data_IF_834663961914
#
_entry.id   IF_834663961914
#
_cell.length_a   1.000
_cell.length_b   1.000
_cell.length_c   1.000
_cell.angle_alpha   90.00
_cell.angle_beta   90.00
_cell.angle_gamma   90.00
#
_symmetry.space_group_name_H-M   'P 1'
#
loop_
_entity.id
_entity.type
_entity.pdbx_description
1 polymer ?
#
# COMPACT_ATOMS: atom_id res chain seq x y z
N UNK A 1 -7.61 -17.46 20.90
CA UNK A 1 -7.37 -16.49 22.66
C UNK A 1 -6.57 -15.59 22.30
N UNK A 2 -6.62 -14.15 22.82
CA UNK A 2 -5.86 -13.22 22.96
C UNK A 2 -5.85 -12.83 24.83
N UNK A 3 -4.91 -13.28 24.96
CA UNK A 3 -4.64 -12.78 26.46
C UNK A 3 -3.24 -13.26 26.98
N UNK A 4 -3.09 -12.59 28.54
CA UNK A 4 -1.92 -13.09 29.41
C UNK A 4 -1.78 -14.87 29.36
N UNK A 5 -0.28 -15.31 29.28
CA UNK A 5 -0.19 -16.83 29.89
C UNK A 5 0.07 -16.60 31.22
N UNK A 6 -0.88 -17.37 32.23
CA UNK A 6 -0.28 -17.15 33.71
C UNK A 6 0.39 -19.03 33.92
N UNK A 7 1.20 -19.23 34.55
CA UNK A 7 1.68 -20.25 35.26
C UNK A 7 2.43 -20.31 36.54
N UNK A 8 2.19 -21.01 37.30
CA UNK A 8 3.19 -21.55 38.75
C UNK A 8 4.33 -22.69 38.46
N UNK A 9 5.33 -22.76 39.02
CA UNK A 9 6.18 -23.89 38.94
C UNK A 9 6.22 -25.04 37.72
N UNK A 10 5.77 -24.60 36.63
CA UNK A 10 5.65 -25.01 35.63
C UNK A 10 7.13 -25.52 35.11
N UNK A 11 6.95 -27.22 35.10
CA UNK A 11 7.87 -27.55 34.81
C UNK A 11 7.58 -27.61 32.71
N UNK A 12 9.34 -27.37 32.73
CA UNK A 12 9.67 -27.33 31.10
C UNK A 12 10.77 -28.34 30.90
N UNK A 13 10.23 -29.46 30.39
CA UNK A 13 11.49 -30.45 30.28
C UNK A 13 12.53 -29.69 29.24
N UNK A 14 14.18 -30.25 29.42
CA UNK A 14 14.90 -30.03 28.46
C UNK A 14 14.80 -29.88 26.62
N UNK A 15 14.16 -31.40 26.83
CA UNK A 15 13.61 -31.76 25.38
C UNK A 15 12.63 -30.70 24.37
N UNK A 16 12.35 -29.82 24.89
CA UNK A 16 11.05 -29.10 24.92
C UNK A 16 11.92 -27.64 24.47
N UNK A 17 13.04 -27.39 24.52
CA UNK A 17 13.64 -26.17 23.99
C UNK A 17 13.93 -26.54 22.67
N UNK A 18 13.52 -25.11 22.15
CA UNK A 18 13.24 -25.38 20.50
C UNK A 18 14.84 -25.01 19.99
N UNK A 19 15.26 -26.38 19.16
CA UNK A 19 16.88 -26.28 18.47
C UNK A 19 17.84 -27.31 19.29
N UNK A 20 16.47 -28.00 20.58
CA UNK A 20 17.28 -28.44 21.43
C UNK A 20 18.30 -27.85 22.60
N UNK A 21 18.87 -28.82 23.30
CA UNK A 21 20.16 -28.43 24.25
C UNK A 21 21.08 -27.40 23.88
N UNK A 22 21.63 -27.23 22.52
CA UNK A 22 22.53 -26.67 21.76
C UNK A 22 22.65 -25.04 21.31
N UNK A 23 20.80 -24.96 21.54
CA UNK A 23 20.24 -23.77 21.77
C UNK A 23 19.75 -23.17 23.02
N UNK A 24 20.37 -23.53 23.78
CA UNK A 24 20.30 -22.91 25.54
C UNK A 24 21.15 -21.51 25.35
N UNK A 25 20.23 -20.44 25.54
CA UNK A 25 20.71 -19.14 25.36
C UNK A 25 20.84 -17.97 24.03
N UNK A 26 20.07 -18.86 22.97
CA UNK A 26 19.75 -18.40 21.50
C UNK A 26 18.21 -17.86 21.14
N UNK A 27 17.17 -17.55 22.08
CA UNK A 27 16.17 -17.46 22.05
C UNK A 27 15.89 -16.06 21.28
N UNK A 28 16.84 -14.84 21.70
CA UNK A 28 16.71 -13.32 21.09
C UNK A 28 16.74 -13.48 19.41
N UNK A 29 18.04 -14.52 19.07
CA UNK A 29 18.17 -14.87 17.46
C UNK A 29 17.05 -15.17 17.25
N UNK A 30 16.25 -16.56 17.14
CA UNK A 30 15.44 -17.06 17.07
C UNK A 30 14.27 -16.53 16.98
N UNK A 31 13.51 -15.13 17.77
CA UNK A 31 12.27 -14.70 18.32
C UNK A 31 13.10 -13.37 16.98
N UNK A 32 13.56 -12.91 16.78
CA UNK A 32 14.18 -12.16 15.53
C UNK A 32 13.92 -12.65 14.48
N UNK A 33 14.23 -13.94 13.75
CA UNK A 33 14.11 -14.44 12.99
C UNK A 33 12.99 -14.91 12.24
N UNK A 34 12.03 -15.39 13.58
CA UNK A 34 10.13 -15.52 13.72
C UNK A 34 9.95 -13.77 13.22
N UNK A 35 10.32 -13.01 14.07
CA UNK A 35 9.57 -11.87 13.71
C UNK A 35 9.95 -11.00 11.95
N UNK A 36 10.99 -11.83 12.26
CA UNK A 36 11.51 -11.25 9.91
C UNK A 36 9.93 -12.01 9.49
N UNK A 37 9.73 -13.18 9.73
CA UNK A 37 8.69 -13.97 8.47
C UNK A 37 7.30 -13.17 8.85
N UNK A 38 7.09 -13.02 9.98
CA UNK A 38 6.16 -12.23 10.69
C UNK A 38 5.75 -11.27 9.55
N UNK A 39 6.64 -10.31 9.58
CA UNK A 39 7.30 -8.80 8.66
C UNK A 39 6.85 -8.86 7.48
N UNK A 40 7.36 -10.08 6.81
CA UNK A 40 7.79 -10.43 5.83
C UNK A 40 6.64 -11.31 4.51
N UNK A 41 5.75 -12.29 5.51
CA UNK A 41 5.12 -13.14 4.88
C UNK A 41 3.43 -12.30 5.46
N UNK A 42 3.37 -12.87 6.25
CA UNK A 42 2.02 -12.99 7.82
C UNK A 42 1.08 -11.76 7.12
N UNK A 43 2.19 -11.00 8.37
CA UNK A 43 1.27 -9.34 8.14
C UNK A 43 0.98 -8.63 6.46
N UNK A 44 2.68 -8.80 5.63
CA UNK A 44 1.81 -8.66 4.38
C UNK A 44 0.98 -9.13 3.45
N UNK A 45 0.91 -10.56 3.93
CA UNK A 45 -0.31 -10.87 2.93
C UNK A 45 -1.51 -10.55 3.87
N UNK A 46 -1.88 -10.79 4.92
CA UNK A 46 -3.26 -9.95 5.44
C UNK A 46 -3.64 -8.82 4.77
N UNK A 47 -2.66 -7.44 4.73
CA UNK A 47 -2.87 -6.35 4.47
C UNK A 47 -3.00 -6.37 2.65
N UNK A 48 -2.45 -7.30 1.98
CA UNK A 48 -2.56 -7.18 0.38
C UNK A 48 -4.16 -8.02 0.34
N UNK A 49 -4.37 -8.71 0.96
CA UNK A 49 -5.49 -9.79 0.85
C UNK A 49 -6.82 -8.17 1.12
N UNK A 50 -7.13 -7.64 2.12
CA UNK A 50 -7.51 -7.09 2.32
C UNK A 50 -7.92 -6.11 1.54
N UNK A 51 -7.25 -5.40 0.89
CA UNK A 51 -6.99 -4.09 -0.21
C UNK A 51 -7.20 -4.86 -1.44
N UNK A 52 -6.59 -6.02 -1.90
CA UNK A 52 -7.34 -7.02 -2.74
C UNK A 52 -9.15 -6.64 -2.79
N UNK A 53 -9.66 -7.36 -1.95
CA UNK A 53 -11.22 -7.05 -1.52
C UNK A 53 -11.65 -5.60 -1.31
N UNK A 54 -11.23 -5.00 -0.98
CA UNK A 54 -11.81 -3.54 -1.06
C UNK A 54 -11.71 -3.36 -2.59
N UNK A 55 -10.66 -3.27 -3.15
CA UNK A 55 -10.77 -2.49 -4.86
C UNK A 55 -11.98 -3.58 -4.95
N UNK A 56 -12.00 -4.92 -5.48
CA UNK A 56 -13.09 -5.72 -6.11
C UNK A 56 -14.33 -5.43 -5.41
N UNK A 57 -14.85 -5.57 -4.47
CA UNK A 57 -16.01 -5.28 -4.16
C UNK A 57 -16.81 -4.17 -3.53
N UNK A 58 -15.76 -2.89 -3.13
CA UNK A 58 -16.38 -1.67 -2.84
C UNK A 58 -16.37 -0.98 -4.22
N UNK A 59 -15.43 -1.58 -5.60
CA UNK A 59 -15.34 -0.56 -6.70
C UNK A 59 -17.00 -1.49 -7.11
N UNK A 60 -17.11 -2.38 -7.37
CA UNK A 60 -18.29 -3.76 -7.60
C UNK A 60 -19.91 -2.52 -6.79
N UNK A 61 -19.46 -2.36 -5.28
CA UNK A 61 -20.65 -1.83 -4.80
C UNK A 61 -20.65 -0.43 -4.76
N UNK A 62 -19.33 0.45 -5.22
CA UNK A 62 -20.04 1.96 -5.80
C UNK A 62 -20.96 1.67 -7.09
N UNK A 63 -20.38 0.58 -8.21
CA UNK A 63 -21.04 0.53 -9.29
C UNK A 63 -22.62 0.14 -8.73
N UNK A 64 -22.71 -0.28 -8.28
CA UNK A 64 -24.48 -1.06 -8.27
C UNK A 64 -25.20 0.02 -7.48
N UNK A 65 -24.58 0.78 -6.04
CA UNK A 65 -25.68 1.20 -5.28
C UNK A 65 -25.76 2.97 -6.22
N UNK A 66 -27.32 3.28 -6.19
CA UNK A 66 -27.24 4.65 -6.26
C UNK A 66 -27.86 5.82 -5.50
N UNK A 67 -27.03 6.62 -5.89
CA UNK A 67 -27.88 7.87 -5.06
C UNK A 67 -27.90 9.04 -6.16
N UNK A 68 -29.18 9.69 -6.00
CA UNK A 68 -29.71 10.82 -6.94
C UNK A 68 -29.63 10.36 -8.74
N UNK A 69 -30.20 9.42 -8.38
CA UNK A 69 -30.30 8.41 -9.62
C UNK A 69 -29.06 7.93 -10.93
N UNK A 70 -27.97 8.21 -9.84
CA UNK A 70 -26.17 8.06 -10.66
C UNK A 70 -25.74 7.16 -9.76
N UNK A 71 -25.45 6.02 -10.31
CA UNK A 71 -24.37 5.25 -9.11
C UNK A 71 -23.26 6.03 -8.88
N UNK A 72 -22.95 5.85 -7.31
CA UNK A 72 -22.19 6.45 -6.50
C UNK A 72 -20.60 6.55 -6.66
N UNK A 73 -20.20 5.43 -7.56
CA UNK A 73 -18.74 5.09 -8.02
C UNK A 73 -18.48 6.39 -9.45
N UNK A 74 -19.70 7.38 -9.21
CA UNK A 74 -19.73 8.42 -10.69
C UNK A 74 -19.92 9.70 -9.92
N UNK A 75 -19.41 9.75 -8.46
CA UNK A 75 -19.13 11.06 -7.75
C UNK A 75 -17.61 11.52 -7.13
N UNK A 76 -17.53 12.26 -7.40
CA UNK A 76 -16.06 12.96 -7.32
C UNK A 76 -15.50 12.34 -6.29
N UNK A 77 -16.05 12.60 -5.01
CA UNK A 77 -15.84 12.41 -3.68
C UNK A 77 -15.49 10.69 -3.55
N UNK A 78 -16.58 10.14 -4.24
CA UNK A 78 -16.31 8.83 -3.80
C UNK A 78 -15.25 7.90 -5.13
N UNK A 79 -15.14 8.58 -6.18
CA UNK A 79 -13.88 8.64 -7.12
C UNK A 79 -12.53 8.36 -6.36
N UNK A 80 -12.49 9.93 -5.83
CA UNK A 80 -11.16 10.13 -4.66
C UNK A 80 -10.81 8.95 -3.65
N UNK A 81 -11.56 8.06 -3.19
CA UNK A 81 -11.71 7.21 -1.92
C UNK A 81 -11.50 5.86 -3.03
N UNK A 82 -12.14 5.68 -4.54
CA UNK A 82 -11.74 4.77 -4.90
C UNK A 82 -10.52 4.79 -5.51
N UNK A 83 -10.16 5.76 -5.74
CA UNK A 83 -8.47 5.73 -6.90
C UNK A 83 -7.19 5.34 -5.52
N UNK A 84 -7.70 6.20 -4.48
CA UNK A 84 -6.66 5.39 -3.02
C UNK A 84 -7.24 3.84 -2.92
N UNK A 85 -8.21 3.12 -2.58
CA UNK A 85 -8.48 2.17 -2.76
C UNK A 85 -7.74 1.07 -3.84
N UNK A 86 -7.82 1.68 -4.91
CA UNK A 86 -7.05 1.16 -6.27
C UNK A 86 -5.77 1.23 -6.16
N UNK A 87 -4.88 1.96 -6.41
CA UNK A 87 -3.64 2.99 -6.57
C UNK A 87 -2.89 2.10 -5.31
N UNK A 88 -3.40 2.33 -4.23
CA UNK A 88 -2.53 1.31 -2.47
C UNK A 88 -2.44 0.07 -2.96
N UNK A 89 -3.71 -0.64 -3.10
CA UNK A 89 -3.60 -2.08 -3.20
C UNK A 89 -2.77 -2.35 -4.16
N UNK A 90 -2.58 -1.47 -5.46
CA UNK A 90 -0.97 -2.09 -6.48
C UNK A 90 0.16 -2.14 -5.51
N UNK A 91 0.60 -0.94 -4.88
CA UNK A 91 1.67 -0.79 -4.06
C UNK A 91 1.65 -1.97 -3.24
N UNK A 92 0.34 -2.33 -2.51
CA UNK A 92 0.44 -3.48 -1.40
C UNK A 92 1.06 -5.01 -2.10
N UNK A 93 0.72 -5.17 -3.03
CA UNK A 93 0.61 -6.36 -3.79
C UNK A 93 2.12 -6.52 -4.26
N UNK A 94 2.53 -5.30 -5.10
CA UNK A 94 3.92 -5.21 -5.85
C UNK A 94 4.89 -5.20 -4.48
N UNK A 95 4.85 -4.63 -3.08
CA UNK A 95 6.00 -4.32 -2.42
C UNK A 95 5.91 -5.67 -1.74
N UNK A 96 4.76 -6.48 -1.27
CA UNK A 96 4.64 -8.14 -0.78
C UNK A 96 5.53 -8.86 -1.73
N UNK A 97 5.36 -8.68 -2.96
CA UNK A 97 5.69 -9.94 -4.15
C UNK A 97 6.96 -9.43 -3.63
N UNK A 98 7.87 -8.46 -4.34
CA UNK A 98 9.41 -8.11 -4.50
C UNK A 98 10.00 -8.43 -3.02
N UNK A 99 9.37 -8.59 -1.74
CA UNK A 99 10.25 -9.00 -0.56
C UNK A 99 10.32 -10.89 -0.42
N UNK A 100 9.05 -11.73 -1.36
CA UNK A 100 8.85 -12.96 -1.59
C UNK A 100 9.54 -13.25 -2.11
N UNK A 101 10.03 -13.17 -3.12
CA UNK A 101 10.85 -13.32 -4.46
C UNK A 101 12.45 -13.31 -3.54
N UNK A 102 12.70 -12.10 -2.65
CA UNK A 102 14.15 -12.26 -2.19
C UNK A 102 13.99 -13.34 -0.99
N UNK A 103 13.21 -13.75 -0.31
CA UNK A 103 13.20 -14.75 0.50
C UNK A 103 13.10 -16.58 -0.42
N UNK A 104 12.62 -16.32 -1.49
CA UNK A 104 12.82 -17.98 -2.18
C UNK A 104 14.05 -17.75 -2.78
N UNK A 105 14.65 -16.53 -2.66
CA UNK A 105 16.52 -17.19 -3.17
C UNK A 105 17.07 -17.07 -1.83
N UNK A 106 16.45 -17.38 -0.54
CA UNK A 106 17.59 -17.52 0.69
C UNK A 106 17.44 -15.94 0.92
N UNK A 107 17.46 -15.16 0.78
CA UNK A 107 18.00 -13.91 1.50
C UNK A 107 17.21 -13.54 2.85
N UNK A 108 17.64 -12.76 3.69
CA UNK A 108 17.23 -12.69 5.14
C UNK A 108 17.15 -10.96 5.17
N UNK A 109 16.02 -10.59 4.90
CA UNK A 109 16.14 -9.27 4.34
C UNK A 109 15.40 -8.51 5.56
N UNK A 110 16.01 -8.11 6.35
CA UNK A 110 15.48 -8.03 7.79
C UNK A 110 14.83 -6.08 7.78
N UNK A 111 15.57 -5.45 7.14
CA UNK A 111 15.27 -4.18 6.82
C UNK A 111 14.35 -3.73 5.60
N UNK A 112 14.32 -4.72 4.50
CA UNK A 112 12.99 -4.87 3.86
C UNK A 112 11.49 -5.31 4.34
N UNK A 113 11.65 -6.35 4.98
CA UNK A 113 10.86 -6.69 5.81
C UNK A 113 9.96 -5.84 6.90
N UNK A 114 10.97 -4.63 7.27
CA UNK A 114 10.22 -3.94 8.20
C UNK A 114 9.54 -2.94 7.31
N UNK A 115 10.40 -2.39 6.13
CA UNK A 115 9.70 -1.56 5.16
C UNK A 115 8.17 -1.79 4.78
N UNK A 116 8.58 -3.12 4.30
CA UNK A 116 6.79 -4.25 3.71
C UNK A 116 5.90 -3.56 4.79
N UNK A 117 6.30 -4.07 5.99
CA UNK A 117 5.19 -4.50 6.89
C UNK A 117 4.59 -3.03 7.55
N UNK A 118 5.01 -2.17 7.75
CA UNK A 118 5.33 -0.31 7.46
C UNK A 118 4.00 0.03 6.86
N UNK A 119 4.62 -0.50 4.81
CA UNK A 119 4.27 -0.20 4.07
C UNK A 119 2.63 -0.76 3.85
N UNK A 120 2.50 -1.81 4.01
CA UNK A 120 1.49 -2.63 3.90
C UNK A 120 0.60 -2.34 4.75
N UNK A 121 1.06 -2.41 6.06
CA UNK A 121 -0.01 -2.20 7.19
C UNK A 121 -0.77 -0.98 7.14
N UNK A 122 0.26 -0.06 7.05
CA UNK A 122 -0.26 1.30 6.83
C UNK A 122 -1.58 1.87 5.82
N UNK A 123 -1.13 1.11 4.74
CA UNK A 123 -2.00 0.99 3.61
C UNK A 123 -3.23 0.37 3.78
N UNK A 124 -3.15 -0.53 4.36
CA UNK A 124 -4.47 -1.48 4.45
C UNK A 124 -5.38 -0.76 5.42
N UNK A 125 -4.77 0.12 6.57
CA UNK A 125 -5.78 1.18 7.40
C UNK A 125 -6.09 2.27 6.29
N UNK A 126 -6.25 2.61 5.61
CA UNK A 126 -6.29 3.63 5.20
C UNK A 126 -7.55 3.00 3.67
N UNK A 127 -7.01 2.17 3.47
CA UNK A 127 -7.99 1.55 1.72
C UNK A 127 -9.21 0.55 2.47
N UNK A 128 -9.15 0.15 3.94
CA UNK A 128 -10.17 0.01 4.74
C UNK A 128 -11.19 0.90 4.85
N UNK A 129 -10.25 2.04 5.65
CA UNK A 129 -11.41 3.42 5.83
C UNK A 129 -12.18 3.98 4.68
N UNK A 130 -11.54 3.96 3.51
CA UNK A 130 -11.97 4.40 2.47
C UNK A 130 -12.61 3.27 2.00
N UNK A 131 -12.58 2.11 1.96
CA UNK A 131 -13.87 1.07 1.47
C UNK A 131 -15.31 1.57 2.79
N UNK A 132 -15.10 1.32 3.96
CA UNK A 132 -15.89 1.93 5.11
C UNK A 132 -16.95 2.75 4.95
N UNK A 133 -16.49 3.79 4.70
CA UNK A 133 -16.71 5.68 4.20
C UNK A 133 -17.90 5.46 2.88
N UNK A 134 -16.93 4.67 1.35
CA UNK A 134 -17.89 4.15 0.79
C UNK A 134 -19.10 3.12 0.95
N UNK A 135 -19.12 2.43 1.67
CA UNK A 135 -20.33 1.63 2.63
C UNK A 135 -21.26 2.24 2.95
N UNK A 136 -20.91 2.90 3.96
CA UNK A 136 -21.87 3.88 4.68
C UNK A 136 -22.71 2.60 5.62
N UNK A 137 -23.11 3.13 5.98
CA UNK A 137 -24.54 2.14 6.54
C UNK A 137 -23.91 0.75 6.28
N UNK A 138 -23.73 -0.19 5.49
CA UNK A 138 -23.20 -1.23 5.23
C UNK A 138 -22.08 -1.79 5.45
N UNK A 139 -21.56 -0.61 5.80
CA UNK A 139 -20.30 -1.07 6.49
C UNK A 139 -19.73 -1.37 7.89
N UNK A 140 -21.32 -0.64 8.19
CA UNK A 140 -20.95 -0.66 10.10
C UNK A 140 -21.74 -1.49 10.19
N UNK A 141 -22.86 -2.09 9.75
CA UNK A 141 -23.60 -3.22 10.49
C UNK A 141 -23.14 -4.34 9.92
N UNK A 142 -23.08 -5.15 11.01
CA UNK A 142 -22.47 -6.28 11.71
C UNK A 142 -23.42 -7.40 11.08
N UNK A 143 -22.89 -8.48 10.70
CA UNK A 143 -23.69 -10.01 10.31
C UNK A 143 -22.90 -10.59 9.27
N UNK A 144 -23.07 -11.61 8.59
CA UNK A 144 -23.53 -12.45 7.71
C UNK A 144 -23.03 -12.03 6.35
N UNK A 145 -23.74 -10.58 6.25
CA UNK A 145 -24.01 -9.78 4.77
C UNK A 145 -22.05 -9.03 4.57
N UNK A 146 -22.15 -8.45 6.26
CA UNK A 146 -20.66 -7.59 5.92
C UNK A 146 -19.38 -8.15 5.78
N UNK A 147 -18.73 -7.57 4.99
CA UNK A 147 -17.66 -8.53 4.38
C UNK A 147 -16.10 -7.18 4.90
N UNK A 148 -16.29 -6.27 5.49
CA UNK A 148 -15.53 -5.24 5.19
C UNK A 148 -15.44 -4.67 7.24
N UNK A 149 -16.28 -5.00 8.03
CA UNK A 149 -15.86 -4.22 9.07
C UNK A 149 -15.07 -5.30 10.47
N UNK A 150 -14.98 -6.59 9.86
CA UNK A 150 -13.97 -7.48 10.84
C UNK A 150 -12.71 -7.21 9.90
N UNK A 151 -12.31 -6.67 8.97
CA UNK A 151 -11.05 -5.83 8.42
C UNK A 151 -10.41 -5.02 8.98
N UNK A 152 -11.68 -3.89 9.34
CA UNK A 152 -11.68 -2.98 9.74
C UNK A 152 -10.95 -3.00 11.56
N UNK A 153 -12.15 -3.61 12.42
CA UNK A 153 -11.74 -4.11 13.74
C UNK A 153 -10.28 -4.52 14.06
N UNK A 154 -9.43 -5.91 12.86
CA UNK A 154 -8.47 -5.95 13.12
C UNK A 154 -7.16 -4.95 12.42
N UNK A 155 -7.40 -4.11 11.89
CA UNK A 155 -6.47 -2.97 11.72
C UNK A 155 -5.42 -2.74 12.74
N UNK A 156 -6.00 -2.38 14.35
CA UNK A 156 -5.00 -1.89 15.15
C UNK A 156 -4.01 -2.62 15.57
N UNK A 157 -4.25 -4.47 14.95
CA UNK A 157 -3.03 -5.59 15.50
C UNK A 157 -2.17 -5.67 14.70
N UNK A 158 -2.45 -5.81 13.15
CA UNK A 158 -1.10 -5.78 12.16
C UNK A 158 -0.46 -4.72 12.50
N UNK A 159 -0.64 -3.46 13.01
CA UNK A 159 -0.02 -1.82 12.99
C UNK A 159 0.79 -2.02 14.58
N UNK A 160 0.53 -2.78 15.14
CA UNK A 160 0.99 -2.66 16.98
C UNK A 160 1.74 -4.57 16.88
N UNK A 161 1.33 -5.09 16.46
CA UNK A 161 2.36 -6.69 16.47
C UNK A 161 3.12 -6.49 15.60
N UNK A 162 3.85 -7.56 15.60
CA UNK A 162 5.57 -7.60 15.09
C UNK A 162 6.83 -6.91 15.04
N UNK A 163 6.22 -5.92 16.35
CA UNK A 163 7.00 -4.08 16.33
C UNK A 163 6.02 -3.67 15.87
N UNK A 164 5.63 -2.44 16.63
CA UNK A 164 4.61 -1.17 16.62
C UNK A 164 5.17 -0.60 15.04
N UNK A 165 4.24 -0.07 14.29
CA UNK A 165 4.81 0.58 13.27
C UNK A 165 5.68 1.85 13.50
N UNK A 166 5.09 2.70 15.22
CA UNK A 166 5.45 4.21 14.86
C UNK A 166 7.40 3.47 15.38
N UNK A 167 7.25 2.49 15.97
CA UNK A 167 9.15 2.22 16.57
C UNK A 167 9.63 1.64 15.54
N UNK A 168 8.86 0.62 14.64
CA UNK A 168 9.40 -0.06 13.02
C UNK A 168 9.75 1.68 12.43
N UNK A 169 9.39 2.54 12.00
CA UNK A 169 9.77 3.52 11.19
C UNK A 169 10.80 4.36 12.08
N UNK A 170 11.02 4.26 13.32
CA UNK A 170 11.57 5.51 13.90
C UNK A 170 13.00 4.88 14.40
N UNK A 171 13.28 3.53 14.46
CA UNK A 171 14.20 2.62 15.07
C UNK A 171 15.00 1.67 14.28
N UNK A 172 14.05 0.86 13.29
CA UNK A 172 14.27 -0.48 12.86
C UNK A 172 14.94 0.40 10.77
N UNK A 173 13.65 0.95 10.65
CA UNK A 173 14.49 0.74 9.04
C UNK A 173 15.56 1.60 8.57
N UNK A 174 15.90 2.55 9.35
CA UNK A 174 17.29 3.20 8.69
C UNK A 174 18.13 3.03 9.61
N UNK A 175 17.91 2.78 10.93
CA UNK A 175 18.85 2.89 12.21
C UNK A 175 19.92 1.94 11.82
N UNK A 176 18.95 0.39 11.73
CA UNK A 176 19.67 -0.70 11.68
C UNK A 176 20.41 -0.64 9.80
N UNK A 177 19.17 -0.34 9.25
CA UNK A 177 19.59 0.21 7.64
C UNK A 177 20.83 0.52 7.37
N UNK A 178 21.19 1.96 7.92
CA UNK A 178 22.39 2.68 7.72
C UNK A 178 23.89 1.49 8.54
N UNK A 179 23.77 0.79 9.57
CA UNK A 179 25.04 -0.22 9.92
C UNK A 179 25.04 -1.25 8.98
N UNK A 180 24.15 -2.15 8.56
CA UNK A 180 24.55 -2.88 7.35
C UNK A 180 24.23 -2.62 6.34
N UNK A 181 23.88 -1.46 5.94
CA UNK A 181 24.20 -1.11 4.32
C UNK A 181 25.19 -0.28 3.99
N UNK A 182 25.46 0.59 4.77
CA UNK A 182 26.12 2.13 4.56
C UNK A 182 27.49 1.02 3.92
N UNK A 183 28.56 1.33 2.58
CA UNK A 183 29.84 1.00 2.69
C UNK A 183 30.94 1.12 3.17
N UNK A 184 31.00 1.59 4.01
CA UNK A 184 31.89 2.68 4.48
C UNK A 184 31.80 2.62 6.71
N UNK A 185 30.43 2.73 7.02
CA UNK A 185 30.14 2.89 8.58
C UNK A 185 30.96 1.96 9.36
N UNK A 186 30.20 0.26 9.05
CA UNK A 186 30.30 -0.64 9.57
C UNK A 186 32.01 -0.57 9.93
N UNK A 187 32.66 -0.09 8.67
CA UNK A 187 34.13 -0.20 8.74
C UNK A 187 35.22 0.48 9.11
N UNK A 188 34.79 1.63 9.32
CA UNK A 188 35.00 2.96 10.86
C UNK A 188 34.71 1.87 12.04
N UNK A 189 33.78 1.67 12.10
CA UNK A 189 33.59 1.28 13.57
C UNK A 189 34.27 0.28 14.11
N UNK A 190 34.71 -1.07 13.34
CA UNK A 190 35.85 -2.51 13.10
C UNK A 190 37.03 -1.34 13.26
N UNK A 191 37.04 -0.59 12.94
CA UNK A 191 39.07 -0.23 12.53
C UNK A 191 39.11 0.38 14.00
N UNK A 192 38.17 1.32 14.47
CA UNK A 192 38.47 1.96 16.00
C UNK A 192 38.15 0.23 17.49
N UNK A 193 37.45 -0.76 17.17
CA UNK A 193 37.57 -1.56 17.58
C UNK A 193 39.04 -2.67 17.27
N UNK A 194 39.89 -2.24 16.74
CA UNK A 194 40.36 -3.25 16.33
C UNK A 194 41.92 -3.41 17.68
N UNK A 195 42.17 -4.57 17.94
CA UNK A 195 42.98 -4.44 19.36
C UNK A 195 44.06 -4.01 18.95
N UNK A 196 44.95 -3.86 17.57
CA UNK A 196 46.41 -3.52 17.06
C UNK A 196 46.15 -2.21 16.88
N UNK A 197 45.99 -0.93 17.59
CA UNK A 197 45.99 -0.06 17.43
C UNK A 197 46.53 0.77 16.06
N UNK A 198 48.10 0.30 15.67
CA UNK A 198 48.12 0.68 14.49
C UNK A 198 47.99 1.02 13.30
N UNK A 199 47.28 -0.84 13.39
CA UNK A 199 46.25 -1.33 12.25
C UNK A 199 44.82 -0.95 12.38
N UNK A 200 44.52 -0.23 12.86
CA UNK A 200 43.15 0.44 13.81
C UNK A 200 43.20 1.84 12.82
N UNK A 201 43.95 2.51 13.41
CA UNK A 201 44.04 3.84 12.74
C UNK A 201 44.30 3.64 11.44
N UNK A 202 45.27 2.83 10.41
CA UNK A 202 45.72 2.80 8.94
C UNK A 202 43.86 2.37 8.41
N UNK A 203 43.44 1.49 8.97
CA UNK A 203 41.83 1.04 8.44
C UNK A 203 40.94 1.98 8.60
N UNK A 204 40.95 2.66 9.36
CA UNK A 204 40.53 4.08 9.79
C UNK A 204 40.74 5.09 8.72
N UNK A 205 41.62 5.35 8.14
CA UNK A 205 41.91 6.73 7.82
C UNK A 205 41.61 6.01 5.99
N UNK A 206 42.09 4.99 5.61
CA UNK A 206 41.03 4.07 4.70
C UNK A 206 39.77 4.33 4.18
N UNK A 207 39.29 4.04 5.28
CA UNK A 207 37.70 3.77 5.75
C UNK A 207 36.97 5.46 5.18
N UNK A 208 37.77 6.75 6.14
CA UNK A 208 37.19 7.73 6.56
C UNK A 208 37.33 8.46 5.17
N UNK A 209 38.87 8.39 4.50
CA UNK A 209 39.05 8.91 3.07
C UNK A 209 37.98 8.30 2.15
N UNK A 210 38.18 7.35 1.81
CA UNK A 210 36.66 6.73 1.00
C UNK A 210 35.71 7.15 0.97
N UNK A 211 34.90 7.08 2.38
CA UNK A 211 33.40 7.70 2.72
C UNK A 211 33.31 9.77 2.44
N UNK A 212 34.62 10.15 3.32
CA UNK A 212 34.77 11.51 2.12
C UNK A 212 34.73 11.39 0.40
N UNK A 213 35.40 10.94 0.06
CA UNK A 213 35.23 10.60 -1.24
C UNK A 213 33.57 10.25 -2.05
N UNK A 214 33.47 9.14 -1.41
CA UNK A 214 31.78 9.08 -1.26
C UNK A 214 30.71 9.87 -1.57
N UNK A 215 30.66 10.84 0.28
CA UNK A 215 30.25 12.10 0.42
C UNK A 215 30.10 13.08 -0.42
N UNK A 216 31.38 13.33 -1.48
CA UNK A 216 31.31 14.71 -2.47
C UNK A 216 31.69 13.64 -3.70
N UNK A 217 31.06 12.59 -4.35
CA UNK A 217 30.50 12.11 -5.24
C UNK A 217 28.76 12.12 -5.04
N UNK A 218 28.26 12.09 -4.23
CA UNK A 218 26.81 12.20 -3.86
C UNK A 218 26.49 13.55 -3.99
N UNK A 219 27.21 14.79 -3.64
CA UNK A 219 27.51 15.93 -3.87
C UNK A 219 26.95 16.43 -5.19
N UNK A 220 28.05 15.72 -5.83
CA UNK A 220 28.21 16.17 -7.25
C UNK A 220 27.25 15.74 -7.85
N UNK A 221 26.89 13.87 -7.93
CA UNK A 221 26.05 13.58 -8.48
C UNK A 221 24.56 14.22 -8.38
N UNK A 222 24.05 14.59 -7.09
CA UNK A 222 22.57 14.70 -6.36
C UNK A 222 22.69 16.18 -7.06
N UNK A 223 23.45 16.89 -7.19
CA UNK A 223 23.85 18.72 -8.12
C UNK A 223 23.32 18.03 -9.47
N UNK A 224 24.37 17.04 -10.01
CA UNK A 224 23.60 16.82 -11.38
C UNK A 224 22.76 16.70 -11.88
N UNK A 225 22.56 15.32 -11.43
CA UNK A 225 20.75 14.70 -11.66
C UNK A 225 19.57 15.55 -10.91
N UNK A 226 20.23 16.89 -10.33
CA UNK A 226 18.57 17.48 -9.90
C UNK A 226 18.64 18.57 -11.34
N UNK A 227 19.56 18.78 -11.49
CA UNK A 227 19.91 19.83 -13.13
C UNK A 227 19.24 19.36 -13.77
N UNK A 228 19.64 18.18 -14.39
CA UNK A 228 19.49 17.60 -15.82
C UNK A 228 17.83 17.05 -15.55
N UNK A 229 17.57 16.72 -14.46
CA UNK A 229 16.48 16.01 -14.53
C UNK A 229 16.23 14.56 -14.23
N UNK A 230 17.38 14.26 -14.25
CA UNK A 230 18.00 12.87 -14.39
C UNK A 230 17.73 12.26 -15.78
N UNK A 231 17.65 13.07 -16.87
CA UNK A 231 17.34 12.57 -18.33
C UNK A 231 18.57 12.57 -19.30
N UNK A 232 19.75 12.25 -18.58
CA UNK A 232 20.57 11.77 -19.24
C UNK A 232 21.29 10.47 -18.42
N UNK A 233 20.18 9.68 -17.48
CA UNK A 233 20.88 8.87 -16.72
C UNK A 233 20.10 7.43 -18.28
N UNK A 234 21.55 6.73 -18.21
CA UNK A 234 20.74 5.83 -18.94
C UNK A 234 19.99 4.12 -17.87
N UNK A 235 18.80 4.12 -17.75
CA UNK A 235 17.88 3.05 -16.93
C UNK A 235 17.24 1.89 -17.82
N UNK A 236 16.93 0.81 -17.06
CA UNK A 236 16.37 0.08 -17.46
C UNK A 236 14.74 0.12 -18.02
N UNK A 237 13.87 0.02 -18.61
CA UNK A 237 12.77 0.36 -18.75
C UNK A 237 12.55 0.99 -20.68
N UNK A 238 10.94 0.86 -20.43
CA UNK A 238 10.85 1.62 -21.96
C UNK A 238 10.27 3.13 -22.04
N UNK A 239 9.07 3.55 -23.19
CA UNK A 239 9.53 4.72 -23.23
C UNK A 239 8.16 5.57 -21.82
N UNK A 240 7.45 4.81 -21.22
CA UNK A 240 6.42 4.80 -20.19
C UNK A 240 7.32 4.62 -18.82
N UNK A 241 8.53 3.77 -18.52
CA UNK A 241 8.85 3.50 -17.42
C UNK A 241 10.28 3.74 -16.62
N UNK A 242 10.86 3.94 -18.05
CA UNK A 242 12.28 5.10 -18.08
C UNK A 242 12.47 6.07 -17.13
N UNK A 243 11.34 7.38 -16.98
CA UNK A 243 11.19 8.04 -16.49
C UNK A 243 11.21 8.18 -14.84
N UNK A 244 10.71 6.90 -14.51
CA UNK A 244 10.50 6.86 -12.85
C UNK A 244 11.99 5.72 -12.56
N UNK A 245 12.42 5.02 -13.39
CA UNK A 245 13.63 4.59 -12.76
C UNK A 245 15.01 5.67 -13.03
N UNK A 246 14.64 6.51 -13.90
CA UNK A 246 15.62 8.23 -13.71
C UNK A 246 15.43 8.81 -12.22
N UNK A 247 13.93 9.16 -12.25
CA UNK A 247 13.53 9.85 -10.52
C UNK A 247 14.32 8.74 -9.64
N UNK A 248 13.68 7.37 -9.78
CA UNK A 248 14.34 6.62 -8.36
C UNK A 248 16.28 6.81 -8.40
N UNK A 249 17.31 6.58 -9.45
CA UNK A 249 18.15 6.96 -9.25
C UNK A 249 18.71 8.13 -8.75
N UNK A 250 17.91 9.38 -9.57
CA UNK A 250 18.06 10.75 -8.74
C UNK A 250 17.78 10.77 -7.03
N UNK A 251 16.71 10.46 -6.81
CA UNK A 251 16.34 10.07 -5.58
C UNK A 251 17.17 9.38 -4.46
N UNK A 252 18.00 8.30 -5.08
CA UNK A 252 18.65 7.90 -4.20
C UNK A 252 20.00 7.83 -3.70
N UNK A 253 20.46 8.70 -4.90
CA UNK A 253 21.69 9.59 -4.73
C UNK A 253 21.51 10.65 -4.00
N UNK A 254 20.29 11.55 -3.91
CA UNK A 254 19.84 12.31 -2.86
C UNK A 254 19.70 12.15 -0.89
N UNK A 255 19.21 10.87 -1.17
CA UNK A 255 18.88 10.25 0.11
C UNK A 255 20.35 9.60 0.89
N UNK A 256 21.11 9.14 -0.17
CA UNK A 256 22.69 8.70 0.18
C UNK A 256 23.36 10.08 0.52
N UNK A 257 22.97 11.03 -0.19
CA UNK A 257 24.14 12.02 0.59
C UNK A 257 23.24 13.02 1.85
N UNK A 258 22.23 13.00 1.90
CA UNK A 258 21.25 13.62 3.05
C UNK A 258 21.27 12.43 4.44
N UNK A 259 21.97 11.12 4.22
CA UNK A 259 22.06 10.08 5.06
C UNK A 259 23.17 10.49 5.71
N UNK A 260 24.20 10.79 4.96
CA UNK A 260 25.80 10.91 5.44
C UNK A 260 26.13 12.23 6.28
N UNK A 261 24.80 13.44 5.22
CA UNK A 261 24.61 14.42 6.55
C UNK A 261 23.95 14.67 7.77
N UNK A 262 23.44 13.68 7.91
CA UNK A 262 22.56 13.21 9.26
C UNK A 262 23.50 12.64 9.99
N UNK A 263 24.26 11.80 9.48
CA UNK A 263 25.18 11.06 10.61
C UNK A 263 26.29 11.74 10.90
N UNK A 264 26.95 12.76 9.75
CA UNK A 264 27.84 13.98 9.97
C UNK A 264 27.82 14.91 11.08
N UNK A 265 26.61 14.94 11.27
CA UNK A 265 26.34 16.35 11.68
C UNK A 265 25.12 16.07 12.94
N UNK A 266 24.66 14.73 13.41
CA UNK A 266 23.78 14.44 14.40
C UNK A 266 25.01 13.52 15.17
N UNK A 267 26.07 12.42 14.77
CA UNK A 267 26.86 11.44 15.11
C UNK A 267 25.49 10.25 15.52
N UNK A 268 26.13 9.49 17.04
CA UNK A 268 25.57 9.02 17.93
C UNK A 268 24.20 9.46 17.80
N UNK A 269 23.88 10.58 17.75
CA UNK A 269 22.23 11.22 18.94
C UNK A 269 21.35 10.83 17.59
N UNK A 270 21.82 10.86 16.43
CA UNK A 270 20.96 10.56 15.19
C UNK A 270 19.95 9.28 15.63
N UNK A 271 20.32 7.95 16.85
CA UNK A 271 19.85 6.70 17.11
C UNK A 271 18.07 7.48 18.00
N UNK A 272 18.76 8.52 18.57
CA UNK A 272 17.36 9.32 19.35
C UNK A 272 16.72 10.70 18.93
N UNK A 273 16.96 10.97 17.69
CA UNK A 273 16.31 11.91 17.05
C UNK A 273 15.02 10.82 16.01
N UNK A 274 14.57 10.48 16.75
CA UNK A 274 13.13 9.58 15.96
C UNK A 274 12.61 10.45 14.78
N UNK A 275 12.46 11.81 14.74
CA UNK A 275 11.59 12.51 13.79
C UNK A 275 12.32 12.17 12.37
N UNK A 276 13.44 12.34 12.44
CA UNK A 276 14.60 12.84 11.43
C UNK A 276 14.92 11.20 10.95
N UNK A 277 15.00 10.17 11.82
CA UNK A 277 15.11 9.02 11.65
C UNK A 277 13.85 7.76 10.54
N UNK A 278 12.60 8.80 11.26
CA UNK A 278 11.40 8.23 10.39
C UNK A 278 11.38 8.81 9.25
N UNK A 279 11.79 10.21 8.94
CA UNK A 279 11.53 10.64 7.44
C UNK A 279 12.45 9.78 6.35
N UNK A 280 13.95 9.78 7.11
CA UNK A 280 14.63 8.89 6.29
C UNK A 280 14.20 7.36 5.84
N UNK A 281 13.62 7.02 6.94
CA UNK A 281 12.72 5.43 6.50
C UNK A 281 11.67 5.78 6.10
N UNK A 282 10.72 6.70 6.13
CA UNK A 282 10.03 7.21 4.86
C UNK A 282 10.19 7.72 3.06
N UNK A 283 11.60 7.97 3.64
CA UNK A 283 12.13 7.87 1.86
C UNK A 283 12.81 6.82 0.97
N UNK A 284 13.57 6.05 2.20
CA UNK A 284 13.56 4.40 2.09
C UNK A 284 12.44 3.93 1.01
N UNK A 285 11.39 3.63 2.24
CA UNK A 285 10.15 2.83 1.77
C UNK A 285 9.55 3.34 0.55
N UNK A 286 9.61 4.38 0.50
CA UNK A 286 8.79 4.83 -1.01
C UNK A 286 9.48 4.61 -2.29
N UNK A 287 11.25 4.92 -1.90
CA UNK A 287 12.03 4.11 -2.87
C UNK A 287 12.15 2.94 -3.31
N UNK A 288 11.93 2.00 -2.11
CA UNK A 288 11.32 0.25 -2.17
C UNK A 288 10.35 -0.10 -2.97
N UNK A 289 9.14 1.34 -2.71
CA UNK A 289 7.92 0.85 -3.32
C UNK A 289 7.81 1.30 -4.77
N UNK A 290 8.68 2.18 -5.47
CA UNK A 290 9.03 2.57 -6.93
C UNK A 290 9.45 1.19 -7.19
N UNK A 291 10.55 0.69 -6.65
CA UNK A 291 10.90 -0.50 -7.30
C UNK A 291 10.16 -1.74 -7.53
N UNK A 292 9.45 -1.84 -6.21
CA UNK A 292 8.41 -2.63 -5.99
C UNK A 292 7.59 -2.67 -7.20
N UNK A 293 7.07 -1.61 -7.14
CA UNK A 293 6.26 -1.11 -8.63
C UNK A 293 6.40 -1.42 -10.10
N UNK A 294 7.65 -0.63 -10.29
CA UNK A 294 8.08 -1.18 -11.48
C UNK A 294 8.47 -2.41 -11.90
N UNK A 295 8.88 -3.69 -10.94
CA UNK A 295 9.40 -4.76 -11.09
C UNK A 295 7.87 -5.90 -10.99
N UNK A 296 7.05 -5.45 -10.32
CA UNK A 296 5.67 -5.71 -10.56
C UNK A 296 5.28 -5.99 -12.11
N UNK A 297 5.18 -4.67 -12.83
CA UNK A 297 5.06 -4.57 -13.98
C UNK A 297 5.29 -5.12 -14.94
N UNK A 298 6.58 -4.99 -14.78
CA UNK A 298 7.52 -5.96 -16.03
C UNK A 298 7.43 -7.40 -15.45
N UNK A 299 7.19 -7.62 -14.33
CA UNK A 299 6.92 -9.83 -13.66
C UNK A 299 5.28 -9.66 -14.48
N UNK A 300 4.24 -8.50 -14.58
CA UNK A 300 2.92 -8.85 -15.58
C UNK A 300 3.15 -8.80 -16.82
N UNK A 301 4.37 -8.42 -17.31
CA UNK A 301 4.39 -8.31 -19.08
C UNK A 301 3.98 -6.86 -19.56
N UNK A 302 4.39 -5.98 -18.12
CA UNK A 302 4.04 -4.49 -18.94
C UNK A 302 2.78 -4.37 -19.97
N UNK A 303 1.57 -4.84 -19.38
CA UNK A 303 0.31 -4.25 -19.62
C UNK A 303 -0.25 -3.01 -19.66
N UNK A 304 -0.04 -2.32 -21.13
CA UNK A 304 -0.51 -0.95 -20.79
C UNK A 304 -1.88 -0.59 -20.35
N UNK A 305 -2.75 -1.42 -19.87
CA UNK A 305 -4.00 -1.04 -18.98
C UNK A 305 -3.25 -1.34 -17.76
N UNK A 306 -2.75 -1.46 -16.94
CA UNK A 306 -2.33 -1.12 -15.45
C UNK A 306 -1.28 -0.17 -15.42
N UNK A 307 -0.89 0.19 -16.68
CA UNK A 307 0.36 1.50 -16.75
C UNK A 307 -0.10 2.41 -15.69
N UNK A 308 -1.46 2.70 -16.06
CA UNK A 308 -2.10 4.05 -14.86
C UNK A 308 -1.97 4.05 -13.28
N UNK A 309 -2.09 2.52 -13.31
CA UNK A 309 -1.96 2.16 -11.60
C UNK A 309 -0.48 2.67 -11.37
N UNK A 310 0.25 2.18 -12.05
CA UNK A 310 2.02 2.33 -11.92
C UNK A 310 2.23 3.35 -12.04
N UNK A 311 1.86 4.62 -12.75
CA UNK A 311 1.98 5.91 -13.18
C UNK A 311 1.90 6.37 -11.50
N UNK A 312 0.09 6.36 -11.11
CA UNK A 312 -0.28 7.23 -9.82
C UNK A 312 0.83 6.39 -8.38
N UNK A 313 1.06 5.14 -8.47
CA UNK A 313 2.17 4.42 -7.47
C UNK A 313 3.12 5.37 -7.68
N UNK A 314 4.04 5.24 -8.51
CA UNK A 314 5.36 6.33 -8.65
C UNK A 314 5.32 7.38 -8.42
N UNK A 315 4.28 8.78 -9.29
CA UNK A 315 3.88 9.51 -8.27
C UNK A 315 3.80 10.08 -7.00
N UNK A 316 2.65 9.37 -6.77
CA UNK A 316 2.54 9.42 -5.29
C UNK A 316 3.61 9.25 -4.36
N UNK A 317 4.71 8.10 -4.42
CA UNK A 317 5.49 7.65 -3.81
C UNK A 317 6.97 8.84 -4.19
N UNK A 318 7.05 9.13 -5.18
CA UNK A 318 8.12 10.65 -5.81
C UNK A 318 7.54 11.65 -4.84
N UNK A 319 6.55 12.19 -4.88
CA UNK A 319 5.85 13.42 -3.73
C UNK A 319 6.13 13.20 -2.33
N UNK A 320 6.17 11.75 -1.48
CA UNK A 320 6.39 11.28 -0.81
C UNK A 320 7.54 11.41 -0.32
N UNK A 321 8.62 10.97 -0.92
CA UNK A 321 10.18 11.30 -0.95
C UNK A 321 10.32 12.13 -0.69
N UNK A 322 9.86 13.50 -1.48
CA UNK A 322 10.34 14.55 -1.55
C UNK A 322 10.06 15.60 -0.54
N UNK A 323 8.70 15.21 -0.10
CA UNK A 323 8.38 15.63 1.46
C UNK A 323 9.33 14.80 2.65
N UNK A 324 9.37 14.08 2.45
CA UNK A 324 10.37 13.43 3.38
C UNK A 324 11.81 14.02 3.47
N UNK A 325 12.70 14.13 2.57
CA UNK A 325 13.56 15.04 2.65
C UNK A 325 13.34 16.27 2.44
N UNK A 326 12.60 17.22 2.44
CA UNK A 326 12.53 18.32 2.85
C UNK A 326 12.09 18.28 3.81
N UNK A 327 11.16 17.45 4.58
CA UNK A 327 11.37 17.77 5.90
C UNK A 327 12.64 17.41 6.68
N UNK A 328 13.34 16.50 6.38
CA UNK A 328 15.20 16.36 7.08
C UNK A 328 15.75 17.61 6.87
N UNK A 329 15.90 18.43 5.68
CA UNK A 329 16.64 19.30 5.41
C UNK A 329 16.06 20.64 6.11
N UNK A 330 14.70 20.81 6.68
CA UNK A 330 14.40 22.03 7.07
C UNK A 330 14.53 21.74 8.87
N UNK A 331 14.80 20.40 9.28
CA UNK A 331 14.60 20.45 10.65
C UNK A 331 16.37 19.81 10.76
N UNK A 332 16.96 20.14 10.18
CA UNK A 332 18.11 19.35 10.40
C UNK A 332 18.98 21.09 11.58
N UNK A 333 19.74 20.58 12.73
CA UNK A 333 19.79 21.05 13.79
C UNK A 333 21.18 22.51 13.23
N UNK A 334 21.80 22.63 12.45
CA UNK A 334 22.14 23.22 11.02
C UNK A 334 21.24 23.92 10.24
N UNK A 335 20.58 24.81 10.27
CA UNK A 335 19.26 25.36 9.20
C UNK A 335 20.02 25.62 8.05
N UNK A 336 21.49 26.44 8.00
CA UNK A 336 21.87 26.71 6.91
C UNK A 336 22.44 25.50 6.36
N UNK A 337 23.29 24.21 6.75
CA UNK A 337 23.57 22.73 6.04
C UNK A 337 22.23 22.51 5.12
N UNK A 338 20.81 22.60 5.93
CA UNK A 338 19.88 21.96 5.02
C UNK A 338 19.52 23.19 4.11
N UNK A 339 19.65 24.08 4.47
CA UNK A 339 19.27 25.43 2.85
C UNK A 339 20.55 24.67 2.13
N UNK A 340 21.45 24.61 2.00
CA UNK A 340 22.71 24.44 1.13
C UNK A 340 22.11 22.96 0.39
N UNK A 341 21.65 21.60 1.18
CA UNK A 341 20.88 20.59 0.95
C UNK A 341 20.02 20.88 -0.23
N UNK A 342 19.48 21.54 0.27
CA UNK A 342 18.19 21.68 -0.76
C UNK A 342 18.09 22.55 -2.02
N UNK A 343 19.83 23.30 -2.37
CA UNK A 343 19.62 23.42 -3.50
C UNK A 343 20.33 22.84 -4.03
N UNK A 344 21.11 21.65 -3.59
CA UNK A 344 21.98 21.00 -4.54
C UNK A 344 21.14 19.91 -4.92
N UNK A 345 19.77 19.35 -3.53
CA UNK A 345 19.30 18.53 -4.23
C UNK A 345 18.08 18.80 -5.00
N UNK A 346 17.50 20.07 -5.21
CA UNK A 346 16.55 20.73 -5.93
C UNK A 346 16.57 21.87 -6.52
N UNK A 347 17.69 22.10 -7.01
CA UNK A 347 17.55 23.41 -7.96
C UNK A 347 17.25 24.24 -8.05
N UNK A 348 16.16 23.44 -8.74
CA UNK A 348 15.14 24.03 -9.88
C UNK A 348 13.81 23.74 -9.19
N UNK A 349 13.54 24.35 -8.00
CA UNK A 349 12.20 23.89 -7.37
C UNK A 349 11.59 22.53 -6.98
N UNK A 350 10.37 22.15 -6.46
CA UNK A 350 9.76 21.18 -5.83
C UNK A 350 9.23 20.59 -7.13
N UNK A 351 10.15 19.56 -7.65
CA UNK A 351 9.58 18.71 -9.18
C UNK A 351 8.30 18.15 -8.98
N UNK A 352 8.05 17.29 -7.90
CA UNK A 352 7.19 16.06 -7.90
C UNK A 352 5.98 16.79 -6.92
N UNK A 353 4.62 16.17 -8.03
CA UNK A 353 3.33 16.51 -7.73
C UNK A 353 2.64 15.37 -7.20
N UNK A 354 1.81 15.56 -6.36
CA UNK A 354 0.56 14.17 -6.04
C UNK A 354 -0.04 13.56 -7.51
N UNK A 355 -0.42 12.33 -7.63
CA UNK A 355 -0.84 12.49 -8.58
C UNK A 355 -2.05 13.47 -9.38
N UNK A 356 -2.50 13.51 -10.58
CA UNK A 356 -3.37 14.44 -11.07
C UNK A 356 -5.48 13.90 -11.00
N UNK A 357 -6.02 14.87 -11.10
CA UNK A 357 -7.60 14.38 -10.71
C UNK A 357 -7.47 13.33 -12.04
N UNK A 358 -6.88 13.47 -13.22
CA UNK A 358 -7.41 12.99 -14.56
C UNK A 358 -7.07 11.45 -14.25
N UNK A 359 -5.75 10.88 -13.69
CA UNK A 359 -4.91 10.19 -13.38
C UNK A 359 -5.95 9.18 -12.62
N UNK A 360 -6.30 10.14 -11.74
CA UNK A 360 -7.18 9.43 -10.17
C UNK A 360 -8.60 8.99 -11.06
N UNK A 361 -8.68 9.46 -11.45
CA UNK A 361 -10.10 9.57 -12.40
C UNK A 361 -9.76 7.65 -13.41
N UNK A 362 -9.00 7.69 -13.65
CA UNK A 362 -8.87 6.60 -14.78
C UNK A 362 -8.45 5.62 -13.76
N UNK A 363 -7.83 5.60 -12.39
CA UNK A 363 -7.61 4.24 -11.36
C UNK A 363 -9.02 4.33 -10.79
N UNK A 364 -9.84 5.17 -10.29
CA UNK A 364 -10.88 4.76 -10.03
C UNK A 364 -11.84 3.71 -11.08
N UNK A 365 -12.22 4.04 -12.40
CA UNK A 365 -12.46 3.83 -13.68
C UNK A 365 -12.30 2.03 -13.87
N UNK A 366 -11.33 1.64 -12.93
CA UNK A 366 -10.83 0.33 -13.62
C UNK A 366 -11.38 -0.29 -12.08
N UNK A 367 -11.78 -0.13 -11.54
CA UNK A 367 -12.73 -0.70 -10.34
C UNK A 367 -14.32 -0.77 -10.16
N UNK A 368 -14.97 -0.22 -11.22
CA UNK A 368 -16.30 -0.31 -11.55
C UNK A 368 -17.08 -1.16 -12.58
N UNK A 369 -15.55 -1.61 -13.42
CA UNK A 369 -16.42 -3.02 -13.98
C UNK A 369 -15.01 -3.97 -14.18
N UNK A 370 -15.93 -4.96 -14.47
CA UNK A 370 -15.11 -5.96 -14.79
C UNK A 370 -14.05 -6.30 -16.14
N UNK A 371 -12.82 -6.26 -15.87
CA UNK A 371 -11.48 -5.98 -16.59
C UNK A 371 -10.87 -7.34 -16.26
N UNK A 372 -9.84 -7.18 -17.19
CA UNK A 372 -8.66 -8.14 -16.75
C UNK A 372 -7.37 -7.09 -16.33
N UNK A 373 -7.33 -6.11 -15.87
CA UNK A 373 -6.69 -5.41 -14.99
C UNK A 373 -7.67 -5.37 -13.42
N UNK A 374 -8.59 -5.41 -13.17
CA UNK A 374 -9.14 -5.72 -12.27
C UNK A 374 -9.07 -7.46 -11.38
N UNK A 375 -9.14 -8.26 -11.81
CA UNK A 375 -8.61 -9.80 -11.89
C UNK A 375 -7.34 -9.67 -11.41
N UNK A 376 -6.45 -8.73 -12.56
CA UNK A 376 -4.97 -8.59 -12.01
C UNK A 376 -4.87 -8.14 -10.31
N UNK A 377 -5.29 -7.33 -10.01
CA UNK A 377 -5.32 -6.45 -9.22
C UNK A 377 -6.14 -7.12 -7.79
N UNK A 378 -7.17 -8.40 -8.17
CA UNK A 378 -7.88 -9.03 -7.34
C UNK A 378 -7.32 -10.34 -7.65
N UNK A 379 -6.24 -10.75 -7.65
CA UNK A 379 -5.48 -11.99 -7.75
C UNK A 379 -5.51 -12.55 -6.99
N UNK A 380 -5.82 -13.94 -6.35
CA UNK A 380 -5.01 -14.66 -5.34
C UNK A 380 -6.58 -14.50 -3.78
N UNK A 381 -7.25 -13.79 -3.75
CA UNK A 381 -8.23 -13.96 -2.91
C UNK A 381 -9.55 -14.70 -3.25
N UNK A 382 -9.76 -15.50 -1.89
CA UNK A 382 -11.10 -15.88 -2.64
C UNK A 382 -12.26 -15.05 -3.03
N UNK A 383 -13.16 -15.58 -4.24
CA UNK A 383 -13.94 -15.40 -5.02
C UNK A 383 -15.09 -16.19 -5.44
N UNK A 384 -16.45 -15.84 -4.58
CA UNK A 384 -17.56 -16.45 -4.44
C UNK A 384 -18.44 -16.36 -5.63
N UNK A 385 -18.93 -17.75 -5.89
CA UNK A 385 -19.67 -17.64 -6.76
C UNK A 385 -21.25 -17.66 -6.73
N UNK A 386 -21.59 -17.83 -5.34
CA UNK A 386 -22.82 -17.81 -4.45
C UNK A 386 -23.21 -16.41 -4.43
N UNK A 387 -25.08 -16.25 -4.76
CA UNK A 387 -24.94 -14.87 -4.98
C UNK A 387 -25.75 -14.56 -3.65
N UNK A 388 -25.54 -15.19 -2.31
CA UNK A 388 -26.47 -14.88 -1.26
C UNK A 388 -24.96 -14.94 -0.14
N UNK A 389 -23.74 -15.39 -0.56
CA UNK A 389 -22.56 -15.41 0.17
C UNK A 389 -22.11 -13.00 0.25
N UNK A 390 -21.33 -13.20 1.24
CA UNK A 390 -20.87 -11.52 1.68
C UNK A 390 -20.59 -10.75 0.10
N UNK A 391 -19.25 -11.59 -0.86
CA UNK A 391 -18.94 -10.90 -1.04
C UNK A 391 -19.39 -11.70 -3.22
N UNK A 392 -20.39 -12.98 -2.95
CA UNK A 392 -20.82 -13.23 -4.51
C UNK A 392 -21.87 -12.59 -4.79
N UNK A 393 -22.75 -12.07 -3.31
CA UNK A 393 -24.14 -11.17 -4.07
C UNK A 393 -23.93 -9.69 -4.98
N UNK A 394 -22.78 -9.11 -4.55
CA UNK A 394 -22.00 -7.94 -5.05
C UNK A 394 -21.09 -8.09 -6.48
N UNK A 395 -21.01 -9.67 -6.65
CA UNK A 395 -19.92 -10.06 -7.70
C UNK A 395 -21.15 -10.19 -9.13
N UNK A 396 -22.30 -11.35 -8.37
CA UNK A 396 -23.60 -11.31 -8.90
C UNK A 396 -24.48 -10.01 -9.41
N UNK A 397 -24.53 -9.08 -8.59
CA UNK A 397 -25.33 -7.90 -9.25
C UNK A 397 -24.40 -7.03 -9.89
N UNK A 398 -23.21 -7.08 -9.71
CA UNK A 398 -22.13 -5.96 -10.30
C UNK A 398 -22.33 -7.02 -12.39
N UNK A 399 -22.51 -8.01 -12.12
CA UNK A 399 -22.49 -8.44 -13.69
C UNK A 399 -23.85 -8.54 -14.78
N UNK A 400 -24.82 -8.41 -13.69
CA UNK A 400 -26.27 -8.18 -14.35
C UNK A 400 -26.83 -6.52 -14.45
N UNK A 401 -26.05 -5.38 -13.50
CA UNK A 401 -26.03 -4.52 -13.66
C UNK A 401 -24.87 -3.94 -15.22
N UNK A 402 -23.97 -4.35 -15.71
CA UNK A 402 -23.10 -4.41 -16.18
C UNK A 402 -23.90 -4.69 -17.86
N UNK A 403 -24.61 -6.24 -17.90
CA UNK A 403 -25.46 -6.79 -18.76
C UNK A 403 -26.99 -5.75 -19.33
N UNK A 404 -26.99 -5.15 -18.07
CA UNK A 404 -28.64 -4.43 -18.36
C UNK A 404 -28.20 -2.48 -18.41
N UNK A 405 -26.43 -2.19 -18.42
CA UNK A 405 -26.63 -0.89 -18.60
C UNK A 405 -27.21 0.05 -19.92
N UNK A 406 -26.93 -0.48 -21.04
CA UNK A 406 -27.75 -0.16 -22.67
C UNK A 406 -29.33 0.24 -22.10
N UNK A 407 -29.73 -0.78 -21.34
CA UNK A 407 -31.39 -0.84 -21.32
C UNK A 407 -31.72 0.19 -20.38
N UNK A 408 -30.87 0.46 -19.04
CA UNK A 408 -30.97 1.39 -18.35
C UNK A 408 -30.82 3.00 -18.70
N UNK A 409 -29.89 2.59 -19.75
CA UNK A 409 -30.08 3.94 -21.04
C UNK A 409 -30.99 4.18 -21.25
N UNK A 410 -31.03 3.37 -22.53
CA UNK A 410 -32.74 3.73 -23.26
C UNK A 410 -33.59 3.77 -22.70
N UNK A 411 -33.87 3.19 -20.94
CA UNK A 411 -35.37 3.81 -20.20
C UNK A 411 -34.98 5.17 -19.81
N UNK A 412 -34.01 6.01 -19.47
CA UNK A 412 -33.41 7.17 -19.37
C UNK A 412 -34.07 8.66 -20.56
N UNK A 413 -33.53 7.51 -21.48
CA UNK A 413 -33.33 8.74 -23.08
C UNK A 413 -34.67 8.98 -23.09
N UNK A 414 -35.67 7.26 -22.91
CA UNK A 414 -37.37 7.24 -23.24
C UNK A 414 -37.84 8.55 -22.39
N UNK A 415 -37.66 8.59 -20.88
CA UNK A 415 -38.16 9.49 -20.04
C UNK A 415 -37.73 10.66 -20.86
N UNK A 416 -36.41 11.13 -21.26
CA UNK A 416 -36.10 12.31 -21.24
C UNK A 416 -36.94 12.75 -22.76
N UNK A 417 -37.46 11.99 -23.16
CA UNK A 417 -38.34 11.97 -24.61
C UNK A 417 -40.03 11.95 -24.22
N UNK A 418 -39.98 12.25 -23.17
CA UNK A 418 -41.43 11.69 -22.51
C UNK A 418 -42.19 10.76 -23.27
N UNK A 419 -41.23 9.41 -23.99
CA UNK A 419 -42.14 8.41 -23.85
C UNK A 419 -42.84 7.35 -22.83
N UNK A 420 -41.62 7.86 -21.69
CA UNK A 420 -42.54 7.36 -20.58
C UNK A 420 -42.37 8.58 -19.51
N UNK A 421 -43.76 8.47 -18.53
CA UNK A 421 -43.88 8.75 -17.46
C UNK A 421 -43.69 8.58 -16.43
N UNK A 422 -43.19 7.10 -15.96
CA UNK A 422 -42.68 6.56 -14.79
C UNK A 422 -41.39 6.50 -14.62
N UNK A 423 -40.99 6.31 -13.41
CA UNK A 423 -38.88 6.01 -12.85
C UNK A 423 -39.43 5.10 -13.04
N UNK A 424 -37.71 4.39 -12.36
CA UNK A 424 -37.10 3.31 -11.73
C UNK A 424 -38.20 1.81 -12.15
N UNK A 425 -38.48 1.24 -10.82
CA UNK A 425 -39.55 0.26 -11.35
C UNK A 425 -40.89 0.27 -12.08
N UNK A 426 -41.40 1.12 -11.82
CA UNK A 426 -42.58 1.56 -12.62
C UNK A 426 -42.37 1.90 -14.45
N UNK A 427 -41.20 2.41 -14.55
CA UNK A 427 -40.93 2.60 -15.65
C UNK A 427 -40.57 1.11 -16.69
N UNK A 428 -40.27 0.33 -15.31
CA UNK A 428 -39.63 -1.16 -16.48
C UNK A 428 -41.16 -1.98 -16.92
N UNK A 429 -42.32 -1.68 -16.41
CA UNK A 429 -43.88 -2.01 -16.63
C UNK A 429 -44.53 -1.44 -17.73
N UNK A 430 -44.35 0.28 -17.82
CA UNK A 430 -44.75 1.39 -18.41
C UNK A 430 -43.56 1.04 -19.68
N UNK A 431 -42.85 0.32 -19.96
CA UNK A 431 -42.12 0.81 -20.63
C UNK A 431 -42.46 -1.01 -22.12
N UNK A 432 -42.36 -1.88 -20.91
CA UNK A 432 -43.04 -3.11 -22.06
C UNK A 432 -44.50 -3.00 -22.72
N UNK A 433 -45.32 -2.41 -21.91
CA UNK A 433 -46.36 -1.66 -22.33
C UNK A 433 -46.32 -0.94 -23.49
N UNK A 434 -45.40 0.01 -23.61
CA UNK A 434 -45.39 0.53 -24.84
C UNK A 434 -44.26 -0.12 -25.85
N UNK A 435 -44.02 -1.43 -25.53
CA UNK A 435 -43.29 -1.78 -26.89
C UNK A 435 -41.98 -1.51 -26.60
N UNK A 436 -41.22 -0.65 -25.96
CA UNK A 436 -39.84 0.35 -25.32
C UNK A 436 -38.64 -0.84 -24.90
N UNK A 437 -39.05 -1.93 -24.11
CA UNK A 437 -38.41 -3.02 -24.36
C UNK A 437 -39.55 -4.69 -24.53
N UNK A 438 -38.50 -5.31 -24.60
CA UNK A 438 -38.75 -6.60 -24.70
C UNK A 438 -39.31 -7.34 -23.58
N UNK A 439 -40.12 -8.24 -23.35
CA UNK A 439 -40.68 -9.39 -22.56
C UNK A 439 -39.20 -10.09 -21.87
N UNK A 440 -38.54 -10.46 -22.16
CA UNK A 440 -36.86 -11.00 -22.08
C UNK A 440 -36.01 -9.68 -21.12
N UNK A 441 -35.77 -8.15 -22.15
CA UNK A 441 -35.43 -7.35 -21.17
C UNK A 441 -36.05 -6.83 -20.05
N UNK A 442 -37.62 -6.75 -19.81
CA UNK A 442 -38.14 -6.52 -18.70
C UNK A 442 -37.95 -7.77 -17.55
N UNK A 443 -37.78 -8.84 -17.79
CA UNK A 443 -37.48 -10.10 -16.90
C UNK A 443 -35.81 -9.74 -16.20
N UNK A 444 -35.34 -9.27 -17.33
CA UNK A 444 -33.39 -9.31 -16.64
C UNK A 444 -33.11 -7.81 -16.02
N UNK A 445 -34.43 -6.71 -16.36
CA UNK A 445 -34.50 -5.84 -15.44
C UNK A 445 -35.23 -5.89 -14.15
N UNK A 446 -35.72 -6.82 -13.61
CA UNK A 446 -36.50 -7.41 -12.31
C UNK A 446 -35.51 -7.79 -11.91
N UNK A 447 -34.89 -8.86 -12.65
CA UNK A 447 -33.83 -10.00 -11.76
C UNK A 447 -32.80 -9.16 -11.36
N UNK A 448 -32.43 -7.93 -12.70
CA UNK A 448 -31.03 -7.13 -11.60
C UNK A 448 -31.87 -6.35 -10.38
N UNK A 449 -32.78 -5.52 -10.56
CA UNK A 449 -33.01 -4.49 -9.40
C UNK A 449 -32.87 -5.71 -8.06
N UNK A 450 -33.77 -6.92 -7.99
CA UNK A 450 -33.51 -7.50 -6.95
C UNK A 450 -32.21 -8.05 -6.64
N UNK A 451 -31.54 -8.57 -7.44
CA UNK A 451 -29.56 -8.63 -7.28
C UNK A 451 -29.30 -7.23 -6.14
N UNK A 452 -29.04 -5.74 -7.20
CA UNK A 452 -29.73 -4.80 -6.94
C UNK A 452 -29.47 -4.84 -5.03
N UNK A 453 -31.03 -4.87 -4.44
CA UNK A 453 -31.45 -4.99 -3.33
C UNK A 453 -30.84 -6.03 -2.60
N UNK A 454 -30.32 -7.24 -3.24
CA UNK A 454 -30.13 -8.44 -2.14
C UNK A 454 -28.46 -7.84 -2.62
N UNK A 455 -27.62 -7.14 -3.27
CA UNK A 455 -26.16 -6.85 -2.97
C UNK A 455 -25.95 -5.41 -1.83
N UNK A 456 -27.01 -4.34 -1.40
CA UNK A 456 -27.39 -3.49 -0.75
C UNK A 456 -27.58 -3.77 0.14
N UNK A 457 -28.38 -4.52 0.72
CA UNK A 457 -29.35 -5.00 1.58
C UNK A 457 -28.10 -5.03 3.06
N UNK A 458 -28.79 -4.82 4.21
CA UNK A 458 -27.96 -5.08 5.58
C UNK A 458 -28.28 -6.06 6.25
N UNK A 459 -27.72 -6.75 7.31
CA UNK A 459 -28.14 -7.52 8.23
C UNK A 459 -29.49 -6.86 9.04
N UNK A 460 -30.31 -7.75 9.22
CA UNK A 460 -31.35 -7.85 9.86
C UNK A 460 -31.93 -8.84 11.15
N UNK A 461 -31.67 -8.64 12.53
CA UNK A 461 -31.77 -9.86 13.19
C UNK A 461 -33.03 -9.45 14.30
N UNK A 462 -33.70 -10.50 14.04
CA UNK A 462 -35.26 -10.71 14.89
C UNK A 462 -34.64 -10.93 16.30
N UNK A 463 -35.31 -10.28 17.38
CA UNK A 463 -34.95 -10.47 18.73
C UNK A 463 -35.50 -11.70 19.83
N UNK A 464 -36.46 -12.93 19.05
CA UNK A 464 -36.38 -14.08 19.67
C UNK A 464 -35.44 -14.85 19.32
N UNK A 465 -34.00 -14.67 19.20
CA UNK A 465 -32.95 -15.20 19.42
C UNK A 465 -32.12 -14.78 20.63
N UNK A 466 -31.93 -13.57 21.22
CA UNK A 466 -30.89 -12.82 21.27
C UNK A 466 -31.13 -13.51 23.00
N UNK A 467 -29.84 -14.46 23.23
CA UNK A 467 -29.33 -14.87 24.47
C UNK A 467 -28.75 -13.53 25.59
N UNK A 468 -29.65 -12.96 25.98
CA UNK A 468 -28.81 -12.01 27.12
C UNK A 468 -27.82 -12.88 28.04
N UNK A 469 -26.82 -13.29 27.36
CA UNK A 469 -25.61 -13.40 28.51
C UNK A 469 -24.97 -11.85 29.07
N UNK A 470 -25.70 -11.77 30.33
CA UNK A 470 -25.07 -10.72 30.72
C UNK A 470 -23.73 -10.99 31.60
N UNK A 471 -22.08 -10.90 31.36
CA UNK A 471 -20.70 -11.07 31.66
C UNK A 471 -21.10 -11.42 33.22
#
# INVERSE_FOLDING_TARGET
>A
MNGPIRGKDVFVPLDSIIGGVDYVGKGWAMLMECLGDGRAISLPALGTAAGKMAAKYTGGYSRIRQQFHTPIGYFEGVEEALTEIAGQTYVMDASRSLVTVALDNGAVPSVISAIVKLQVMERMRDVINHAMDIHGGHGICMGPHNHLCRAYQLTPVGITVEGANILTRTMIIFGQGAMRSHPYLLKEVHAVHNENQKQGIKDFDNAFFAHMGFIFSNVVRSFWLGLSYAKLVKTPGDKDTSHYYQQLVRMSSAFALLSDICIGVLGGSLKRREKISGRLADALSNMYVISAVLKHYENQGSQKEDFVLLKWACEDALFNIQTALKGIMKNLPVPFIGRLCNIIIFPLTKPYQRPDDRTGHKVARLTLSSSETLDRLSAGIYNSTDKDNSTGRISHALQLVLKTSELQHKLRDAYKQDRLKSRDRDAYVEAKEKNIITDSEYELLVETDAAIQNAIKVDEFSFSGWKIETP
#
